data_IF_594198411722
#
_entry.id   IF_594198411722
#
_cell.length_a   1.000
_cell.length_b   1.000
_cell.length_c   1.000
_cell.angle_alpha   90.00
_cell.angle_beta   90.00
_cell.angle_gamma   90.00
#
_symmetry.space_group_name_H-M   'P 1'
#
loop_
_entity.id
_entity.type
_entity.pdbx_description
1 polymer ?
#
# COMPACT_ATOMS: atom_id res chain seq x y z
N UNK A 1 9.09 -2.31 -3.23
CA UNK A 1 8.10 -3.17 -3.18
C UNK A 1 6.92 -2.74 -3.14
N UNK A 2 6.09 -3.11 -4.05
CA UNK A 2 4.62 -2.45 -3.96
C UNK A 2 3.20 -3.11 -2.79
N UNK A 3 2.95 -1.95 -2.16
CA UNK A 3 2.03 -2.27 -0.98
C UNK A 3 0.74 -1.66 -1.13
N UNK A 4 0.04 -2.94 -1.34
CA UNK A 4 -1.85 -2.73 -1.65
C UNK A 4 -2.53 -2.46 -0.66
N UNK A 5 -2.94 -1.49 0.08
CA UNK A 5 -3.93 -1.34 0.92
C UNK A 5 -5.20 -1.28 0.53
N UNK A 6 -5.76 -1.94 -0.10
CA UNK A 6 -7.08 -1.90 -0.39
C UNK A 6 -7.66 -3.02 -0.15
N UNK A 7 -8.88 -3.06 0.07
CA UNK A 7 -9.88 -4.47 0.40
C UNK A 7 -8.86 -5.80 -0.08
N UNK A 8 -8.95 -7.10 0.51
CA UNK A 8 -8.69 -8.66 -0.24
C UNK A 8 -9.39 -8.69 -1.28
N UNK A 9 -10.82 -8.14 -1.42
CA UNK A 9 -11.18 -8.40 -2.50
C UNK A 9 -11.67 -7.70 -3.86
N UNK A 10 -11.28 -6.37 -3.80
CA UNK A 10 -10.06 -5.63 -4.34
C UNK A 10 -9.11 -6.25 -5.36
N UNK A 11 -8.09 -6.51 -4.50
CA UNK A 11 -6.95 -7.00 -4.58
C UNK A 11 -7.01 -8.14 -5.56
N UNK A 12 -8.02 -9.18 -5.31
CA UNK A 12 -7.82 -10.28 -5.80
C UNK A 12 -8.43 -9.92 -7.34
N UNK A 13 -9.31 -9.15 -7.62
CA UNK A 13 -9.97 -8.51 -8.45
C UNK A 13 -8.78 -7.91 -9.62
N UNK A 14 -8.19 -7.32 -8.99
CA UNK A 14 -6.74 -6.43 -10.03
C UNK A 14 -6.29 -6.11 -9.37
N UNK A 15 -4.36 -6.46 -9.06
CA UNK A 15 -4.01 -5.31 -8.71
C UNK A 15 -2.26 -5.74 -9.24
N UNK A 16 -1.46 -4.70 -9.12
CA UNK A 16 -0.03 -4.58 -9.55
C UNK A 16 0.48 -5.74 -9.34
N UNK A 17 1.27 -6.00 -10.69
CA UNK A 17 2.81 -7.41 -10.45
C UNK A 17 3.27 -7.55 -8.77
N UNK A 18 3.47 -8.33 -8.32
CA UNK A 18 4.27 -8.29 -6.86
C UNK A 18 3.88 -7.67 -6.28
N UNK A 19 2.86 -6.91 -6.23
CA UNK A 19 2.25 -6.34 -4.84
C UNK A 19 2.06 -7.39 -3.74
N UNK A 20 2.17 -7.43 -2.49
CA UNK A 20 1.73 -7.33 -1.13
C UNK A 20 0.24 -7.21 -1.09
N UNK A 21 -0.84 -7.54 -0.36
CA UNK A 21 -1.52 -6.46 -0.06
C UNK A 21 -1.75 -6.88 1.86
N UNK A 22 -1.68 -5.58 2.19
CA UNK A 22 -2.44 -5.44 3.99
C UNK A 22 -3.48 -4.55 3.53
N UNK A 23 -4.27 -4.54 3.82
CA UNK A 23 -5.16 -3.89 3.87
C UNK A 23 -5.52 -2.81 4.83
N UNK A 24 -5.69 -1.24 4.35
CA UNK A 24 -5.48 -0.37 5.56
C UNK A 24 -5.90 -0.53 6.99
N UNK A 25 -6.77 -0.90 7.35
CA UNK A 25 -7.03 -1.32 8.47
C UNK A 25 -6.74 -2.72 9.42
N UNK A 26 -5.53 -3.11 8.71
CA UNK A 26 -4.50 -4.22 9.18
C UNK A 26 -3.48 -3.76 9.21
N UNK A 27 -3.02 -2.37 8.84
CA UNK A 27 -1.57 -2.17 8.55
C UNK A 27 -0.62 -2.11 9.64
N UNK A 28 -1.17 -1.46 10.96
CA UNK A 28 -0.59 -1.25 11.81
C UNK A 28 -0.36 -2.69 12.64
N UNK A 29 -1.19 -3.84 12.47
CA UNK A 29 -0.80 -5.07 13.12
C UNK A 29 0.35 -5.61 12.00
N UNK A 30 0.40 -5.15 10.98
CA UNK A 30 1.21 -6.24 10.14
C UNK A 30 2.70 -5.45 10.40
N UNK A 31 3.05 -4.51 10.48
CA UNK A 31 4.18 -3.72 10.56
C UNK A 31 5.39 -4.25 10.61
N UNK A 32 5.29 -5.42 11.67
CA UNK A 32 6.54 -6.71 12.20
C UNK A 32 6.71 -7.26 10.66
N UNK A 33 5.87 -7.85 10.13
CA UNK A 33 5.62 -8.79 9.16
C UNK A 33 6.48 -8.04 7.94
N UNK A 34 6.93 -6.72 8.08
CA UNK A 34 7.73 -5.61 6.76
C UNK A 34 8.54 -5.10 7.43
N UNK A 35 9.55 -4.84 6.17
CA UNK A 35 11.45 -4.99 6.05
C UNK A 35 11.73 -3.25 6.03
N UNK A 36 12.44 -2.62 7.57
CA UNK A 36 12.54 -1.21 6.93
C UNK A 36 13.70 -1.32 6.48
N UNK A 37 14.39 -2.09 5.84
CA UNK A 37 15.35 -1.91 4.96
C UNK A 37 14.83 -1.72 3.51
N UNK A 38 13.72 -2.02 3.00
CA UNK A 38 13.43 -1.73 1.86
C UNK A 38 12.28 -0.72 1.58
N UNK A 39 12.08 -0.19 0.41
CA UNK A 39 10.86 0.73 0.44
C UNK A 39 10.11 0.19 -0.14
N UNK A 40 9.09 1.05 0.38
CA UNK A 40 7.53 1.03 0.32
C UNK A 40 6.78 1.85 -1.03
N UNK A 41 5.88 1.12 -1.98
CA UNK A 41 5.14 2.03 -2.95
C UNK A 41 3.93 1.99 -2.34
N UNK A 42 2.96 2.71 -1.44
CA UNK A 42 1.87 2.39 -1.10
C UNK A 42 0.91 2.45 -2.61
N UNK A 43 0.24 1.57 -2.78
CA UNK A 43 -1.31 1.79 -3.35
C UNK A 43 -2.46 1.66 -3.52
N UNK A 44 -3.83 2.00 -3.99
CA UNK A 44 -5.05 1.97 -3.71
C UNK A 44 -5.64 2.46 -5.07
N UNK A 45 -7.08 2.50 -4.92
CA UNK A 45 -7.66 3.07 -5.91
C UNK A 45 -7.65 4.44 -6.44
N UNK A 46 -7.40 5.52 -5.37
CA UNK A 46 -7.53 6.55 -5.97
C UNK A 46 -6.43 7.52 -5.02
N UNK A 47 -5.51 6.89 -4.62
CA UNK A 47 -4.62 7.65 -3.62
C UNK A 47 -4.98 7.88 -1.74
N UNK A 48 -6.05 8.18 -1.72
CA UNK A 48 -7.04 8.63 -0.33
C UNK A 48 -5.79 7.47 0.85
N UNK A 49 -6.57 5.90 0.46
CA UNK A 49 -6.15 4.84 1.49
C UNK A 49 -4.40 4.27 1.27
N UNK A 50 -4.08 4.71 0.19
CA UNK A 50 -2.41 4.95 0.31
C UNK A 50 -2.06 5.59 0.72
N UNK A 51 -2.21 7.12 1.00
CA UNK A 51 -2.04 8.36 1.69
C UNK A 51 -1.87 7.94 3.01
N UNK A 52 -2.99 7.30 3.84
CA UNK A 52 -2.99 6.89 5.56
C UNK A 52 -2.12 5.86 5.68
N UNK A 53 -1.49 5.08 4.37
CA UNK A 53 -0.95 3.85 4.83
C UNK A 53 0.45 4.13 5.06
N UNK A 54 0.69 5.00 3.92
CA UNK A 54 2.33 5.59 4.28
C UNK A 54 2.25 6.53 5.18
N UNK A 55 1.55 7.36 5.76
CA UNK A 55 1.65 7.80 6.99
C UNK A 55 2.32 7.08 8.14
N UNK A 56 1.18 5.88 7.97
CA UNK A 56 1.25 5.41 8.97
C UNK A 56 2.50 4.30 8.99
N UNK A 57 3.27 4.00 8.23
CA UNK A 57 4.70 3.25 7.54
C UNK A 57 5.80 4.48 8.37
N UNK A 58 5.47 5.47 7.78
CA UNK A 58 6.64 6.60 7.56
C UNK A 58 6.82 6.72 9.24
N UNK A 59 5.46 7.43 10.14
CA UNK A 59 5.53 7.06 11.37
C UNK A 59 6.52 6.20 12.27
N UNK A 60 6.89 5.16 11.92
CA UNK A 60 7.34 4.15 12.24
C UNK A 60 8.21 3.63 11.49
N UNK A 61 9.12 4.71 10.91
CA UNK A 61 10.52 4.15 10.26
C UNK A 61 10.85 3.84 9.37
N UNK A 62 9.44 2.87 8.77
CA UNK A 62 9.66 3.05 7.35
C UNK A 62 9.23 4.07 5.78
N UNK A 63 10.30 3.18 4.79
CA UNK A 63 10.30 3.91 3.74
C UNK A 63 8.55 4.17 2.71
N UNK A 64 8.05 5.11 2.88
CA UNK A 64 6.94 4.60 2.11
C UNK A 64 6.34 5.71 1.39
N UNK A 65 6.07 5.54 0.55
CA UNK A 65 5.79 6.17 -0.92
C UNK A 65 4.32 5.91 -1.13
N UNK A 66 3.76 7.20 -1.70
CA UNK A 66 2.56 6.71 -2.46
C UNK A 66 2.30 6.97 -3.96
N UNK A 67 2.14 6.27 -4.57
CA UNK A 67 1.37 6.09 -6.04
C UNK A 67 0.72 6.79 -6.18
N UNK A 68 1.28 8.36 -7.20
CA UNK A 68 0.40 9.29 -7.54
C UNK A 68 -0.61 8.84 -8.25
N UNK A 69 -2.47 9.30 -7.80
CA UNK A 69 -3.75 9.17 -8.56
C UNK A 69 -4.08 7.52 -8.67
N UNK A 70 -3.35 6.52 -7.66
CA UNK A 70 -3.58 4.98 -7.77
C UNK A 70 -4.13 4.38 -8.52
N UNK A 71 -4.52 3.51 -8.55
CA UNK A 71 -4.01 1.88 -9.74
C UNK A 71 -5.23 2.19 -10.65
N UNK A 72 -6.42 2.99 -10.78
CA UNK A 72 -7.09 2.78 -11.76
C UNK A 72 -6.64 4.39 -12.06
N UNK A 73 -6.27 4.74 -12.00
CA UNK A 73 -5.79 6.34 -13.05
C UNK A 73 -4.51 5.88 -13.53
N UNK A 74 -3.89 4.86 -13.58
CA UNK A 74 -3.02 4.31 -14.49
C UNK A 74 -3.61 3.60 -15.53
N UNK A 75 -4.54 3.20 -15.16
CA UNK A 75 -5.22 2.19 -16.03
C UNK A 75 -5.91 2.99 -17.10
N UNK A 76 -6.80 4.08 -17.21
CA UNK A 76 -7.22 4.51 -17.92
C UNK A 76 -6.71 5.85 -18.76
#
# INVERSE_FOLDING_TARGET
>A
QWLDVRLPSEFENQHLDSAINIPLYFIRLKLNTLDQSKKYIVCCDTGRRSSAGAYILSERGFQAYVLRGGINKEQG
#
